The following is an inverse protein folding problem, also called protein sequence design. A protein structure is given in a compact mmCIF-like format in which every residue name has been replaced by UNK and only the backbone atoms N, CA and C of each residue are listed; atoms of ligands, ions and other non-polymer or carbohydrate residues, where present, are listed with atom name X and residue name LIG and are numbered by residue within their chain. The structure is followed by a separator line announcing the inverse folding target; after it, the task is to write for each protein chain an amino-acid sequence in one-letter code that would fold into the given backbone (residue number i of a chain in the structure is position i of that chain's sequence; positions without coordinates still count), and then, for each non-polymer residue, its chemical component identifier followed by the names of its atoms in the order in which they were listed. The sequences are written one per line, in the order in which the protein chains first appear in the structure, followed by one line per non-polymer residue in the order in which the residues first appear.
data_IF_120899210843
#
_entry.id   IF_120899210843
#
_cell.length_a   1.000
_cell.length_b   1.000
_cell.length_c   1.000
_cell.angle_alpha   90.00
_cell.angle_beta   90.00
_cell.angle_gamma   90.00
#
_symmetry.space_group_name_H-M   'P 1'
#
loop_
_entity.id
_entity.type
_entity.pdbx_description
1 polymer ?
#
# COMPACT_ATOMS: atom_id res chain seq x y z
N UNK A 1 21.78 2.96 46.75
CA UNK A 1 23.12 2.95 47.52
C UNK A 1 23.07 3.86 49.03
N UNK A 2 22.20 4.17 49.38
CA UNK A 2 21.95 5.29 50.81
C UNK A 2 22.76 4.26 52.41
N UNK A 3 22.16 3.16 51.99
CA UNK A 3 22.08 2.67 53.39
C UNK A 3 23.56 1.29 53.69
N UNK A 4 24.40 1.82 52.27
CA UNK A 4 25.96 1.78 52.77
C UNK A 4 26.70 2.24 53.35
N UNK A 5 26.35 3.47 52.98
CA UNK A 5 27.18 4.69 53.68
C UNK A 5 27.05 4.79 55.58
N UNK A 6 25.95 3.88 55.75
CA UNK A 6 25.61 4.35 57.15
C UNK A 6 25.76 2.48 57.85
N UNK A 7 26.45 1.62 57.19
CA UNK A 7 26.59 -0.02 57.75
C UNK A 7 27.98 -0.32 57.72
N UNK A 8 28.13 -0.48 59.03
CA UNK A 8 29.51 -0.53 59.42
C UNK A 8 30.48 -2.13 58.44
N UNK A 9 29.58 -3.31 58.92
CA UNK A 9 29.81 -4.37 58.26
C UNK A 9 28.84 -4.89 57.20
N UNK A 10 29.04 -5.24 55.61
CA UNK A 10 27.84 -5.76 55.31
C UNK A 10 27.15 -6.96 55.37
N UNK A 11 25.97 -7.38 55.31
CA UNK A 11 24.94 -8.46 55.17
C UNK A 11 25.12 -8.99 53.82
N UNK A 12 24.65 -10.30 54.12
CA UNK A 12 24.37 -11.10 52.79
C UNK A 12 23.39 -10.12 51.90
N UNK A 13 22.10 -10.47 52.53
CA UNK A 13 21.23 -9.65 52.20
C UNK A 13 21.11 -8.44 51.32
N UNK A 14 22.26 -7.20 51.81
CA UNK A 14 22.23 -6.07 51.40
C UNK A 14 23.52 -6.65 50.05
N UNK A 15 24.13 -7.40 49.80
CA UNK A 15 25.14 -7.97 48.99
C UNK A 15 24.16 -8.02 47.57
N UNK A 16 23.49 -9.30 48.06
CA UNK A 16 22.39 -9.32 46.82
C UNK A 16 21.46 -8.10 46.91
N UNK A 17 20.46 -7.39 47.49
CA UNK A 17 20.04 -6.39 47.01
C UNK A 17 21.03 -5.26 46.29
N UNK A 18 22.50 -5.00 46.06
CA UNK A 18 22.85 -4.44 45.53
C UNK A 18 23.21 -4.67 44.33
N UNK A 19 23.40 -5.85 43.86
CA UNK A 19 23.60 -6.99 42.28
C UNK A 19 21.94 -6.41 42.12
N UNK A 20 20.60 -6.95 42.38
CA UNK A 20 19.50 -6.61 41.84
C UNK A 20 19.49 -5.13 41.48
N UNK A 21 19.80 -3.88 42.44
CA UNK A 21 19.70 -2.87 41.78
C UNK A 21 20.69 -2.50 40.74
N UNK A 22 22.13 -3.38 40.61
CA UNK A 22 22.72 -3.13 39.40
C UNK A 22 22.00 -3.62 38.35
N UNK A 23 21.68 -4.58 38.43
CA UNK A 23 20.92 -5.52 37.17
C UNK A 23 19.71 -4.43 36.73
N UNK A 24 18.79 -4.07 38.06
CA UNK A 24 17.79 -3.17 37.45
C UNK A 24 18.37 -1.54 36.44
N UNK A 25 19.44 -1.35 37.37
CA UNK A 25 20.04 0.37 36.73
C UNK A 25 20.42 -0.24 34.89
N UNK A 26 20.79 -1.70 35.04
CA UNK A 26 21.63 -2.11 33.52
C UNK A 26 20.26 -2.56 32.63
N UNK A 27 19.39 -2.95 32.98
CA UNK A 27 18.15 -3.02 32.67
C UNK A 27 17.29 -1.57 31.72
N UNK A 28 16.89 -0.52 32.78
CA UNK A 28 16.43 0.78 32.57
C UNK A 28 17.20 1.42 31.59
N UNK A 29 18.59 1.52 31.99
CA UNK A 29 19.85 1.99 30.46
C UNK A 29 19.27 1.37 29.45
N UNK A 30 19.61 0.02 29.15
CA UNK A 30 19.23 -0.70 28.36
C UNK A 30 17.49 -0.82 27.26
N UNK A 31 16.67 -0.49 28.81
CA UNK A 31 15.00 -0.18 27.84
C UNK A 31 15.32 1.25 26.85
N UNK A 32 15.63 2.12 28.13
CA UNK A 32 15.87 4.00 27.40
C UNK A 32 16.88 3.59 26.29
N UNK A 33 17.50 3.25 25.92
CA UNK A 33 18.51 2.98 24.51
C UNK A 33 17.36 2.23 23.30
N UNK A 34 16.90 1.23 23.90
CA UNK A 34 15.90 0.92 23.31
C UNK A 34 14.63 1.61 22.37
N UNK A 35 14.15 2.52 23.37
CA UNK A 35 13.51 3.59 22.85
C UNK A 35 13.93 4.43 22.05
N UNK A 36 15.34 4.83 22.05
CA UNK A 36 15.69 5.68 20.97
C UNK A 36 16.14 5.74 19.99
N UNK A 37 16.60 4.34 19.65
CA UNK A 37 17.03 3.60 18.31
C UNK A 37 15.78 3.56 16.98
N UNK A 38 14.39 3.62 17.57
CA UNK A 38 13.46 3.70 16.55
C UNK A 38 12.86 4.18 16.64
N UNK A 39 13.45 5.26 15.57
CA UNK A 39 12.89 6.62 14.91
C UNK A 39 12.99 6.33 13.50
N UNK A 40 12.06 5.67 12.68
CA UNK A 40 12.03 5.06 11.10
C UNK A 40 11.75 6.64 10.51
N UNK A 41 13.57 6.67 9.64
CA UNK A 41 13.61 7.82 8.39
C UNK A 41 12.28 7.05 7.96
N UNK A 42 11.47 8.50 7.56
CA UNK A 42 10.20 8.32 6.52
C UNK A 42 10.88 8.06 5.27
N UNK A 43 10.83 7.87 4.17
CA UNK A 43 11.10 7.65 2.88
C UNK A 43 10.94 9.02 2.26
N UNK A 44 11.83 9.25 1.71
CA UNK A 44 11.78 10.48 0.93
C UNK A 44 11.05 10.28 -0.14
N UNK A 45 10.05 11.46 0.01
CA UNK A 45 8.69 11.63 -1.03
C UNK A 45 9.05 12.39 -2.14
N UNK A 46 8.49 12.19 -3.57
CA UNK A 46 9.23 13.02 -4.72
C UNK A 46 7.31 13.52 -5.05
N UNK A 47 7.62 14.55 -5.94
CA UNK A 47 6.10 15.24 -6.80
C UNK A 47 6.22 14.39 -7.72
N UNK A 48 5.49 13.73 -8.03
CA UNK A 48 5.11 12.92 -8.84
C UNK A 48 4.82 13.91 -10.38
N UNK A 49 5.20 13.55 -11.47
CA UNK A 49 5.52 13.94 -12.24
C UNK A 49 3.84 13.66 -13.27
N UNK A 50 3.16 14.45 -13.38
CA UNK A 50 2.15 14.24 -14.55
C UNK A 50 0.74 15.67 -13.83
N UNK A 51 -0.08 15.75 -14.61
CA UNK A 51 -1.80 16.39 -14.12
C UNK A 51 -2.41 15.98 -13.14
N UNK A 52 -3.43 16.50 -12.60
CA UNK A 52 -3.80 15.97 -11.63
C UNK A 52 -5.41 16.20 -12.34
N UNK A 53 -6.14 14.85 -11.99
CA UNK A 53 -6.97 14.28 -13.59
C UNK A 53 -8.06 13.90 -12.82
N UNK A 54 -9.31 13.23 -13.39
CA UNK A 54 -10.05 11.86 -13.21
C UNK A 54 -10.50 11.60 -13.90
N UNK A 55 -11.03 10.60 -14.90
CA UNK A 55 -10.93 10.33 -16.23
C UNK A 55 -11.70 9.00 -15.67
N UNK A 56 -13.13 8.89 -16.62
CA UNK A 56 -13.58 7.52 -16.53
C UNK A 56 -14.22 6.67 -17.90
N UNK A 57 -14.51 5.73 -18.04
CA UNK A 57 -14.74 5.34 -18.96
C UNK A 57 -16.44 5.40 -19.45
N UNK A 58 -16.92 6.02 -20.39
CA UNK A 58 -18.18 6.94 -20.78
C UNK A 58 -18.86 5.79 -21.01
N UNK A 59 -18.64 4.84 -21.21
CA UNK A 59 -19.02 3.80 -21.20
C UNK A 59 -19.77 2.63 -20.17
N UNK A 60 -19.42 2.92 -19.14
CA UNK A 60 -19.39 2.69 -17.85
C UNK A 60 -21.23 2.73 -17.38
N UNK A 61 -22.27 1.84 -16.81
CA UNK A 61 -23.24 2.52 -15.95
C UNK A 61 -23.27 3.08 -14.98
N UNK A 62 -23.98 4.31 -14.59
CA UNK A 62 -23.69 5.74 -13.98
C UNK A 62 -23.48 5.06 -12.40
N UNK A 63 -24.31 3.80 -12.00
CA UNK A 63 -24.03 3.20 -10.48
C UNK A 63 -22.57 2.64 -10.69
N UNK A 64 -21.53 2.23 -11.47
CA UNK A 64 -20.07 1.90 -11.33
C UNK A 64 -19.21 3.13 -11.40
N UNK A 65 -19.90 4.26 -12.51
CA UNK A 65 -18.83 5.41 -12.00
C UNK A 65 -19.06 5.80 -10.91
N UNK A 66 -20.02 6.04 -10.63
CA UNK A 66 -19.83 5.98 -8.63
C UNK A 66 -19.38 5.53 -7.80
N UNK A 67 -19.61 4.18 -8.03
CA UNK A 67 -18.87 3.64 -7.11
C UNK A 67 -17.43 3.35 -7.56
N UNK A 68 -16.67 3.78 -8.92
CA UNK A 68 -15.33 3.79 -8.64
C UNK A 68 -14.85 5.47 -8.71
N UNK A 69 -15.85 6.33 -8.54
CA UNK A 69 -15.34 7.53 -8.13
C UNK A 69 -15.86 7.24 -6.28
N UNK A 70 -15.89 7.07 -5.65
CA UNK A 70 -15.92 6.39 -4.36
C UNK A 70 -14.77 5.88 -3.77
N UNK A 71 -14.50 5.03 -4.56
CA UNK A 71 -13.29 3.75 -3.64
C UNK A 71 -12.57 4.12 -4.54
N UNK A 72 -11.87 5.34 -5.38
CA UNK A 72 -10.83 6.15 -5.91
C UNK A 72 -10.20 7.29 -5.21
N UNK A 73 -11.79 7.68 -4.49
CA UNK A 73 -11.82 8.89 -3.32
C UNK A 73 -11.28 8.47 -2.25
N UNK A 74 -11.75 7.46 -1.68
CA UNK A 74 -11.07 6.72 -0.65
C UNK A 74 -9.76 6.68 -0.47
N UNK A 75 -9.37 5.99 -1.47
CA UNK A 75 -7.99 5.40 -1.97
C UNK A 75 -7.01 6.38 -2.08
N UNK A 76 -6.85 7.37 -2.92
CA UNK A 76 -6.51 8.50 -2.52
C UNK A 76 -6.52 9.72 -1.21
N UNK A 77 -7.33 9.34 -0.22
CA UNK A 77 -7.35 10.56 0.84
C UNK A 77 -7.16 9.70 1.96
N UNK A 78 -7.12 8.20 2.16
CA UNK A 78 -7.16 7.67 3.43
C UNK A 78 -5.65 6.62 3.62
N UNK A 79 -4.88 6.07 2.28
CA UNK A 79 -3.82 6.29 1.96
C UNK A 79 -2.58 6.85 1.41
N UNK A 80 -2.12 6.01 1.25
CA UNK A 80 0.12 6.69 0.69
C UNK A 80 -0.48 7.10 -1.04
N UNK A 81 -1.66 6.11 -1.61
CA UNK A 81 -1.42 6.43 -3.32
C UNK A 81 -2.07 7.91 -3.23
N UNK A 82 -1.16 7.94 -4.80
CA UNK A 82 -1.18 9.58 -5.05
C UNK A 82 -1.62 9.12 -7.20
N UNK A 83 -1.75 8.11 -7.72
CA UNK A 83 -2.11 7.65 -8.89
C UNK A 83 -2.99 6.41 -8.88
N UNK A 84 -3.69 6.50 -9.38
CA UNK A 84 -4.72 5.14 -9.87
C UNK A 84 -5.24 4.70 -11.01
N UNK A 85 -5.51 3.47 -11.33
CA UNK A 85 -6.02 2.92 -12.63
C UNK A 85 -6.82 1.80 -12.72
N UNK A 86 -7.68 1.85 -12.75
CA UNK A 86 -8.51 0.34 -12.71
C UNK A 86 -8.59 -0.20 -14.27
N UNK A 87 -8.00 -1.33 -14.34
CA UNK A 87 -8.57 -2.05 -15.48
C UNK A 87 -9.32 -3.33 -15.65
N UNK A 88 -9.93 -3.35 -16.46
CA UNK A 88 -10.96 -4.67 -16.72
C UNK A 88 -10.88 -4.85 -17.93
N UNK A 89 -11.28 -6.40 -18.23
CA UNK A 89 -11.33 -6.82 -19.23
C UNK A 89 -10.92 -6.24 -20.19
N UNK A 90 -9.74 -6.11 -20.52
CA UNK A 90 -8.98 -5.61 -21.28
C UNK A 90 -9.52 -4.24 -21.84
N UNK A 91 -9.70 -3.27 -20.63
CA UNK A 91 -10.02 -1.96 -21.16
C UNK A 91 -9.59 -1.23 -19.95
N UNK A 92 -9.41 -0.11 -19.85
CA UNK A 92 -9.17 0.81 -18.63
C UNK A 92 -10.48 1.65 -18.11
N UNK A 93 -11.15 1.60 -17.56
CA UNK A 93 -12.59 1.77 -16.30
C UNK A 93 -12.47 3.21 -16.10
N UNK A 94 -11.12 3.63 -15.10
CA UNK A 94 -10.56 4.74 -14.58
C UNK A 94 -9.08 4.99 -14.43
N UNK A 95 -8.97 6.67 -14.72
CA UNK A 95 -7.82 6.94 -14.17
C UNK A 95 -8.17 8.13 -13.48
N UNK A 96 -7.32 7.82 -12.33
CA UNK A 96 -7.16 9.07 -10.96
C UNK A 96 -6.24 9.25 -10.42
N UNK A 97 -6.49 11.26 -9.96
CA UNK A 97 -4.78 11.44 -9.20
C UNK A 97 -3.93 12.15 -9.69
N UNK A 98 -2.20 11.79 -10.14
CA UNK A 98 -1.45 12.19 -10.79
C UNK A 98 -1.60 11.01 -12.02
N UNK A 99 -1.88 11.82 -13.26
CA UNK A 99 -2.38 11.27 -14.66
C UNK A 99 -0.36 10.44 -14.99
N UNK A 100 -0.89 9.72 -15.25
CA UNK A 100 0.84 9.13 -16.55
C UNK A 100 0.39 9.62 -17.68
N UNK A 101 1.49 9.52 -18.79
CA UNK A 101 1.07 10.60 -20.10
C UNK A 101 0.57 9.42 -20.93
N UNK A 102 0.29 8.35 -20.87
CA UNK A 102 -0.26 6.75 -21.39
C UNK A 102 -1.52 6.55 -20.57
N UNK A 103 -3.04 7.05 -21.47
CA UNK A 103 -4.33 6.60 -21.09
C UNK A 103 -4.06 4.94 -21.43
N UNK A 104 -3.91 4.15 -22.21
CA UNK A 104 -3.92 2.79 -22.39
C UNK A 104 -2.74 1.86 -21.90
N UNK A 105 -3.43 1.07 -21.05
CA UNK A 105 -2.60 0.02 -20.22
C UNK A 105 -2.27 -1.19 -21.23
N UNK A 106 -0.89 -1.93 -21.06
CA UNK A 106 -0.69 -3.00 -22.22
C UNK A 106 -0.50 -3.84 -20.85
N UNK A 107 -1.19 -5.08 -20.34
CA UNK A 107 -0.84 -5.81 -19.28
C UNK A 107 1.23 -6.59 -19.41
N UNK A 108 1.81 -5.64 -19.16
CA UNK A 108 3.08 -6.62 -19.17
C UNK A 108 3.70 -8.18 -18.29
N UNK A 109 3.95 -8.40 -17.74
CA UNK A 109 4.79 -9.75 -16.97
C UNK A 109 3.82 -10.03 -15.71
N UNK A 110 3.77 -8.52 -14.81
CA UNK A 110 3.36 -8.13 -13.33
C UNK A 110 1.98 -8.20 -13.53
N UNK A 111 1.45 -7.68 -14.58
CA UNK A 111 0.22 -7.43 -14.51
C UNK A 111 -0.93 -8.86 -14.76
N UNK A 112 -0.11 -9.15 -16.32
CA UNK A 112 -0.65 -10.92 -15.78
C UNK A 112 -0.41 -11.99 -14.95
N UNK A 113 0.76 -11.98 -14.07
CA UNK A 113 1.11 -12.78 -12.96
C UNK A 113 -0.43 -12.07 -12.19
N UNK A 114 -0.54 -11.06 -11.84
CA UNK A 114 -1.85 -11.09 -11.18
C UNK A 114 -2.81 -11.07 -11.83
N UNK A 115 -3.33 -11.26 -12.82
CA UNK A 115 -4.41 -11.32 -13.26
C UNK A 115 -4.88 -13.48 -13.17
N UNK A 116 -3.51 -13.72 -13.74
CA UNK A 116 -3.74 -15.25 -13.96
C UNK A 116 -3.75 -16.21 -12.14
N UNK A 117 -2.84 -15.48 -11.27
CA UNK A 117 -2.80 -15.96 -9.87
C UNK A 117 -3.77 -15.47 -9.01
N UNK A 118 -4.34 -14.46 -9.26
CA UNK A 118 -5.21 -13.71 -8.29
C UNK A 118 -4.55 -12.98 -7.35
N UNK A 119 -3.62 -13.05 -6.76
CA UNK A 119 -2.60 -12.45 -5.91
C UNK A 119 -1.88 -11.12 -6.43
N UNK A 120 -2.31 -10.08 -4.74
CA UNK A 120 -1.55 -9.08 -5.17
C UNK A 120 -0.05 -8.99 -5.36
N UNK A 121 0.87 -8.28 -5.96
CA UNK A 121 1.91 -7.68 -5.82
C UNK A 121 2.03 -6.33 -5.96
N UNK A 122 2.98 -6.00 -4.78
CA UNK A 122 3.61 -5.13 -3.41
C UNK A 122 5.15 -4.63 -4.47
N UNK A 123 5.43 -3.80 -5.35
CA UNK A 123 6.60 -3.16 -5.71
C UNK A 123 6.89 -2.16 -4.93
N UNK A 124 8.07 -2.68 -4.25
CA UNK A 124 8.04 -1.36 -2.70
C UNK A 124 9.36 -0.50 -3.29
N UNK A 125 9.98 -0.54 -4.05
CA UNK A 125 10.50 0.32 -4.87
C UNK A 125 10.75 0.17 -6.58
N UNK A 126 9.74 1.05 -7.04
CA UNK A 126 10.00 0.70 -8.83
C UNK A 126 11.13 0.57 -9.78
N UNK A 127 11.95 1.34 -8.80
CA UNK A 127 13.27 1.70 -9.80
C UNK A 127 13.99 1.10 -9.82
N UNK A 128 14.21 -0.24 -8.88
CA UNK A 128 14.73 -1.45 -8.75
C UNK A 128 14.83 -2.54 -9.98
N UNK A 129 13.08 -2.49 -10.31
CA UNK A 129 12.62 -3.23 -10.97
C UNK A 129 12.95 -3.67 -12.75
N UNK A 130 13.60 -4.18 -13.02
CA UNK A 130 13.75 -4.33 -14.42
C UNK A 130 12.21 -4.12 -15.38
N UNK A 131 11.04 -4.95 -15.00
CA UNK A 131 9.80 -4.82 -15.15
C UNK A 131 9.10 -3.82 -15.40
N UNK A 132 9.88 -2.39 -14.45
CA UNK A 132 8.79 -1.27 -14.55
C UNK A 132 8.32 -0.37 -15.92
N UNK A 133 9.08 -0.38 -16.31
CA UNK A 133 8.66 -0.54 -18.25
C UNK A 133 7.23 -0.74 -18.74
N UNK A 134 6.65 -1.38 -18.00
CA UNK A 134 5.49 -1.83 -18.53
C UNK A 134 4.42 -0.71 -17.45
N UNK A 135 4.58 -0.56 -16.89
CA UNK A 135 4.08 0.62 -15.99
C UNK A 135 3.80 2.37 -16.51
N UNK A 136 3.86 2.16 -18.21
CA UNK A 136 3.66 3.58 -18.82
C UNK A 136 2.64 4.35 -18.96
N UNK A 137 1.92 3.88 -18.03
CA UNK A 137 0.89 4.43 -18.15
C UNK A 137 0.90 5.41 -16.57
N UNK A 138 1.28 4.79 -15.49
CA UNK A 138 1.57 5.44 -14.24
C UNK A 138 2.70 7.04 -14.18
N UNK A 139 2.85 7.73 -13.78
CA UNK A 139 3.45 8.93 -13.23
C UNK A 139 5.29 8.26 -13.83
N UNK A 140 5.83 8.68 -14.41
CA UNK A 140 7.58 8.36 -14.77
C UNK A 140 8.43 8.30 -13.34
N UNK A 141 7.86 8.91 -12.35
CA UNK A 141 8.76 9.22 -11.42
C UNK A 141 8.34 8.41 -10.27
N UNK A 142 7.08 7.36 -10.25
CA UNK A 142 6.58 6.74 -9.13
C UNK A 142 7.45 6.00 -8.81
N UNK A 143 7.30 5.99 -7.37
CA UNK A 143 8.25 5.16 -6.84
C UNK A 143 7.61 4.53 -5.89
N UNK A 144 6.66 3.64 -5.44
CA UNK A 144 6.02 2.69 -5.50
C UNK A 144 4.79 1.80 -6.00
N UNK A 145 4.28 0.74 -6.41
CA UNK A 145 3.12 0.23 -7.23
C UNK A 145 2.85 -0.77 -6.03
N UNK A 146 0.89 -1.02 -6.23
CA UNK A 146 0.46 -2.25 -5.75
C UNK A 146 -0.30 -2.68 -6.87
N UNK A 147 -0.44 -3.35 -7.36
CA UNK A 147 -1.17 -4.43 -8.56
C UNK A 147 -2.09 -5.06 -7.59
N UNK A 148 -3.06 -4.76 -7.48
CA UNK A 148 -4.39 -5.74 -6.85
C UNK A 148 -5.21 -6.10 -7.72
N UNK A 149 -5.57 -7.40 -7.26
CA UNK A 149 -6.76 -8.31 -8.38
C UNK A 149 -8.19 -7.31 -7.94
N UNK A 150 -8.91 -7.57 -9.46
CA UNK A 150 -9.71 -6.77 -9.30
C UNK A 150 -11.38 -7.31 -10.22
N UNK A 151 -11.85 -8.22 -9.13
CA UNK A 151 -12.79 -9.09 -9.42
C UNK A 151 -11.96 -10.58 -10.59
N UNK A 152 -13.00 -11.13 -11.62
CA UNK A 152 -12.08 -12.18 -12.16
C UNK A 152 -11.36 -11.68 -12.97
N UNK A 153 -10.99 -10.33 -13.72
CA UNK A 153 -10.74 -10.35 -14.75
C UNK A 153 -10.03 -8.84 -14.56
N UNK A 154 -9.74 -8.44 -13.58
CA UNK A 154 -9.14 -7.02 -13.31
C UNK A 154 -7.83 -6.68 -12.87
N UNK A 155 -7.48 -5.69 -12.56
CA UNK A 155 -6.65 -5.21 -11.88
C UNK A 155 -6.65 -3.73 -11.30
N UNK A 156 -6.59 -3.59 -10.18
CA UNK A 156 -6.68 -2.22 -9.68
C UNK A 156 -5.08 -1.79 -9.40
N UNK A 157 -4.43 -1.01 -10.59
CA UNK A 157 -3.02 -0.19 -10.00
C UNK A 157 -3.01 1.27 -9.04
N UNK A 158 -2.46 1.05 -8.30
CA UNK A 158 -2.18 2.05 -7.11
C UNK A 158 -0.51 2.01 -7.41
N UNK A 159 -0.45 4.08 -7.39
CA UNK A 159 0.78 4.29 -7.30
C UNK A 159 1.10 5.15 -6.40
N UNK A 160 2.14 4.93 -5.46
CA UNK A 160 3.30 5.57 -4.31
C UNK A 160 4.09 7.06 -4.95
N UNK A 161 4.38 7.70 -4.03
CA UNK A 161 5.26 8.76 -4.39
C UNK A 161 6.90 8.74 -3.50
N UNK A 162 6.38 7.59 -2.71
CA UNK A 162 7.72 7.41 -1.58
C UNK A 162 7.52 5.75 -2.38
N UNK A 163 8.62 5.29 -1.76
CA UNK A 163 9.21 3.69 -1.66
C UNK A 163 8.86 3.36 -0.75
N UNK A 164 8.51 1.92 -0.48
CA UNK A 164 8.29 1.20 0.81
C UNK A 164 7.05 2.15 1.89
N UNK A 165 6.43 2.68 1.01
CA UNK A 165 5.31 3.80 1.66
C UNK A 165 4.02 3.15 2.21
N UNK A 166 3.42 2.05 1.46
CA UNK A 166 2.00 0.99 1.86
C UNK A 166 2.30 0.84 3.39
N UNK A 167 1.59 1.04 3.97
CA UNK A 167 1.71 -0.41 5.47
C UNK A 167 0.53 -1.25 5.10
N UNK A 168 0.74 -1.51 6.24
CA UNK A 168 0.03 -3.20 6.31
C UNK A 168 -1.81 -3.07 6.41
N UNK A 169 -1.58 -2.15 6.80
CA UNK A 169 -3.11 -1.02 6.85
C UNK A 169 -3.97 -0.65 5.63
N UNK A 170 -2.68 0.12 5.21
CA UNK A 170 -2.73 0.67 3.72
C UNK A 170 -3.59 -1.09 2.39
N UNK A 171 -2.65 -1.86 2.78
CA UNK A 171 -3.08 -3.26 2.05
C UNK A 171 -3.96 -3.37 2.59
N UNK A 172 -4.53 -3.92 3.47
CA UNK A 172 -6.03 -4.42 3.93
C UNK A 172 -7.18 -3.30 3.44
N UNK A 173 -7.17 -1.98 3.60
CA UNK A 173 -7.91 -1.45 2.54
C UNK A 173 -7.75 -1.70 1.23
N UNK A 174 -6.93 -1.46 0.36
CA UNK A 174 -7.11 -1.41 -0.66
C UNK A 174 -7.24 -3.07 -1.15
N UNK A 175 -6.93 -3.78 -0.46
CA UNK A 175 -7.61 -5.69 -0.72
C UNK A 175 -8.95 -5.28 -0.83
N UNK A 176 -9.12 -4.77 0.90
CA UNK A 176 -11.15 -4.94 0.62
C UNK A 176 -11.61 -4.00 -0.05
N UNK A 177 -11.70 -2.69 -0.86
CA UNK A 177 -12.06 -1.88 -1.57
C UNK A 177 -11.90 -2.78 -2.81
N UNK A 178 -11.00 -3.27 -3.28
CA UNK A 178 -10.67 -3.95 -4.40
C UNK A 178 -11.84 -5.55 -4.56
N UNK A 179 -11.89 -5.82 -3.74
CA UNK A 179 -12.95 -7.07 -3.51
C UNK A 179 -14.69 -6.59 -3.84
N UNK A 180 -14.79 -5.52 -2.88
CA UNK A 180 -16.20 -5.02 -3.32
C UNK A 180 -16.16 -4.45 -4.71
N UNK A 181 -15.31 -4.07 -5.01
CA UNK A 181 -15.62 -3.47 -6.72
C UNK A 181 -15.75 -4.47 -7.52
N UNK A 182 -14.38 -5.54 -7.42
CA UNK A 182 -14.32 -6.63 -8.04
C UNK A 182 -15.98 -7.36 -8.30
N UNK A 183 -16.60 -7.25 -6.95
CA UNK A 183 -17.83 -8.16 -7.22
C UNK A 183 -19.02 -7.43 -7.81
N UNK A 184 -18.88 -5.92 -8.18
CA UNK A 184 -19.77 -5.33 -8.63
C UNK A 184 -19.07 -5.14 -10.10
N UNK A 185 -18.73 -5.60 -10.71
CA UNK A 185 -17.83 -5.72 -12.03
C UNK A 185 -18.04 -6.93 -12.76
N UNK A 186 -17.58 -7.75 -11.52
CA UNK A 186 -18.24 -9.33 -11.77
C UNK A 186 -19.12 -9.77 -11.88
N UNK A 187 -20.32 -9.10 -11.30
CA UNK A 187 -22.14 -9.08 -11.47
C UNK A 187 -22.28 -8.50 -12.74
N UNK A 188 -21.36 -7.28 -13.11
CA UNK A 188 -21.94 -6.46 -14.36
C UNK A 188 -21.48 -7.16 -15.30
N UNK A 189 -20.16 -7.36 -15.89
CA UNK A 189 -19.74 -8.83 -16.80
C UNK A 189 -20.69 -9.71 -16.78
N UNK A 190 -21.11 -10.55 -16.26
CA UNK A 190 -21.82 -11.71 -15.99
C UNK A 190 -23.28 -10.95 -16.63
N UNK A 191 -23.91 -10.12 -16.10
CA UNK A 191 -24.96 -9.15 -16.56
C UNK A 191 -24.97 -9.19 -18.63
N UNK A 192 -23.72 -8.86 -18.97
CA UNK A 192 -24.31 -8.61 -20.41
C UNK A 192 -23.40 -9.92 -21.58
N UNK A 193 -23.24 -11.52 -20.60
CA UNK A 193 -23.37 -12.62 -21.36
C UNK A 193 -24.39 -13.18 -21.11
N UNK A 194 -25.50 -12.69 -20.93
CA UNK A 194 -26.64 -13.41 -20.63
C UNK A 194 -28.00 -12.80 -21.35
N UNK A 195 -27.84 -11.66 -22.46
CA UNK A 195 -28.60 -11.29 -22.76
C UNK A 195 -28.59 -11.37 -24.34
N UNK A 196 -28.32 -12.60 -24.91
CA UNK A 196 -27.86 -13.24 -26.19
C UNK A 196 -29.01 -14.21 -26.55
N UNK A 197 -29.74 -14.30 -26.40
CA UNK A 197 -31.10 -15.06 -27.34
C UNK A 197 -30.86 -15.50 -28.61
N UNK A 198 -30.66 -16.94 -28.99
CA UNK A 198 -31.14 -17.34 -29.81
C UNK A 198 -32.50 -17.14 -30.64
#
# INVERSE_FOLDING_TARGET
MVNRLLTPALTDSQARSDVMGVILSALLVLIGLLWQQVQPRPPEAVVLEGESGFELAETLPETVQTELAWASHLLLTNTVTRSLVAYYDDQVLMRRGVLGPTATVTPGTILKRVLETGKAVYLVNLKIYPGRVEFNYLPPNTQGVICQPLGAKGVLILAANAPRSYTKQDETWVEGIADKLGETLDRLGVASNSTSPE
#
